data_IF_730995545808
#
_entry.id   IF_730995545808
#
_cell.length_a   1.000
_cell.length_b   1.000
_cell.length_c   1.000
_cell.angle_alpha   90.00
_cell.angle_beta   90.00
_cell.angle_gamma   90.00
#
_symmetry.space_group_name_H-M   'P 1'
#
loop_
_entity.id
_entity.type
_entity.pdbx_description
1 polymer ?
#
# COMPACT_ATOMS: atom_id res chain seq x y z
N UNK A 1 -69.14 7.14 65.98
CA UNK A 1 -68.31 5.94 66.42
C UNK A 1 -68.19 5.40 64.64
N UNK A 2 -67.13 5.10 64.74
CA UNK A 2 -65.95 4.32 63.70
C UNK A 2 -66.25 4.74 62.30
N UNK A 3 -65.81 5.99 61.27
CA UNK A 3 -64.53 4.80 60.91
C UNK A 3 -64.80 4.25 59.79
N UNK A 4 -64.69 3.94 58.45
CA UNK A 4 -63.57 3.27 57.41
C UNK A 4 -63.26 3.94 56.60
N UNK A 5 -62.03 4.27 56.14
CA UNK A 5 -60.91 4.53 55.01
C UNK A 5 -60.80 3.89 54.02
N UNK A 6 -61.52 3.58 52.95
CA UNK A 6 -60.87 2.56 51.80
C UNK A 6 -59.70 3.05 51.19
N UNK A 7 -58.14 2.59 51.63
CA UNK A 7 -57.56 2.91 50.97
C UNK A 7 -57.19 2.12 49.82
N UNK A 8 -57.66 2.91 48.43
CA UNK A 8 -57.27 2.17 47.53
C UNK A 8 -55.98 2.20 46.83
N UNK A 9 -55.69 1.01 46.86
CA UNK A 9 -54.10 0.26 46.89
C UNK A 9 -53.90 -0.19 45.14
N UNK A 10 -53.39 0.99 44.36
CA UNK A 10 -53.15 0.89 42.80
C UNK A 10 -51.55 0.47 43.08
N UNK A 11 -52.00 -0.87 42.25
CA UNK A 11 -50.94 -1.83 41.76
C UNK A 11 -50.45 -1.37 40.53
N UNK A 12 -49.10 -0.78 40.90
CA UNK A 12 -48.53 -0.46 39.45
C UNK A 12 -47.78 -1.65 38.87
N UNK A 13 -48.38 -2.72 37.82
CA UNK A 13 -47.52 -3.42 37.15
C UNK A 13 -46.56 -3.14 36.41
N UNK A 14 -44.97 -3.13 37.57
CA UNK A 14 -44.04 -3.34 36.32
C UNK A 14 -44.03 -4.12 35.00
N UNK A 15 -44.13 -3.48 33.99
CA UNK A 15 -43.99 -4.64 33.03
C UNK A 15 -42.66 -3.99 32.67
N UNK A 16 -41.51 -4.96 33.11
CA UNK A 16 -40.16 -5.21 32.35
C UNK A 16 -40.07 -5.11 30.87
N UNK A 17 -39.83 -4.20 30.33
CA UNK A 17 -39.55 -4.65 28.37
C UNK A 17 -38.33 -4.87 28.73
N UNK A 18 -37.99 -6.72 28.27
CA UNK A 18 -36.73 -6.92 28.03
C UNK A 18 -36.01 -6.28 27.12
N UNK A 19 -35.06 -5.39 27.51
CA UNK A 19 -33.96 -4.78 26.44
C UNK A 19 -33.53 -6.05 25.48
N UNK A 20 -33.95 -6.63 24.78
CA UNK A 20 -33.15 -7.15 23.63
C UNK A 20 -31.79 -6.10 23.41
N UNK A 21 -30.77 -6.45 23.55
CA UNK A 21 -29.70 -5.76 23.02
C UNK A 21 -29.29 -6.53 22.00
N UNK A 22 -29.87 -5.47 20.65
CA UNK A 22 -29.32 -6.05 19.40
C UNK A 22 -27.89 -6.44 19.24
N UNK A 23 -27.32 -7.85 19.19
CA UNK A 23 -26.09 -7.56 18.85
C UNK A 23 -25.63 -7.30 17.62
N UNK A 24 -24.82 -5.76 17.48
CA UNK A 24 -24.82 -5.85 16.26
C UNK A 24 -24.14 -6.64 15.30
N UNK A 25 -25.15 -6.98 14.59
CA UNK A 25 -24.48 -8.34 13.29
C UNK A 25 -22.75 -7.90 12.91
N UNK A 26 -22.28 -9.32 12.91
CA UNK A 26 -21.05 -9.51 12.67
C UNK A 26 -20.24 -9.09 11.28
N UNK A 27 -20.30 -8.33 10.72
CA UNK A 27 -19.18 -8.10 9.54
C UNK A 27 -18.42 -9.37 8.58
N UNK A 28 -18.65 -9.71 7.37
CA UNK A 28 -17.66 -10.49 7.18
C UNK A 28 -16.68 -10.12 6.22
N UNK A 29 -16.03 -9.87 5.73
CA UNK A 29 -14.60 -9.14 5.10
C UNK A 29 -13.93 -10.36 4.54
N UNK A 30 -13.79 -10.49 3.73
CA UNK A 30 -13.19 -11.24 2.11
C UNK A 30 -11.44 -10.72 1.82
N UNK A 31 -10.41 -10.94 2.54
CA UNK A 31 -9.22 -10.62 1.85
C UNK A 31 -8.53 -11.57 0.84
N UNK A 32 -8.20 -10.53 -0.38
CA UNK A 32 -7.79 -11.25 -1.45
C UNK A 32 -6.20 -10.29 -1.46
N UNK A 33 -5.11 -11.38 -0.48
CA UNK A 33 -3.37 -10.44 -0.74
C UNK A 33 -2.48 -11.49 -1.67
N UNK A 34 -2.08 -10.95 -2.46
CA UNK A 34 -0.97 -11.41 -3.00
C UNK A 34 -0.14 -12.00 -2.27
N UNK A 35 0.59 -11.69 -0.93
CA UNK A 35 1.43 -12.09 -0.31
C UNK A 35 1.56 -12.79 0.95
N UNK A 36 0.28 -12.49 1.53
CA UNK A 36 0.12 -12.37 2.94
C UNK A 36 -0.22 -11.43 3.57
N UNK A 37 -0.21 -11.57 5.05
CA UNK A 37 -0.42 -9.85 6.03
C UNK A 37 0.87 -9.36 6.14
N UNK A 38 0.43 -8.02 5.27
CA UNK A 38 1.44 -7.18 5.68
C UNK A 38 1.02 -5.74 6.53
N UNK A 39 1.94 -5.08 6.73
CA UNK A 39 1.44 -3.92 7.86
C UNK A 39 0.07 -3.38 7.28
N UNK A 40 -0.06 -3.30 5.98
CA UNK A 40 -1.60 -2.62 5.53
C UNK A 40 -2.63 -3.29 5.86
N UNK A 41 -2.47 -4.72 6.12
CA UNK A 41 -3.43 -5.61 6.53
C UNK A 41 -3.80 -5.66 8.08
N UNK A 42 -2.73 -5.38 8.79
CA UNK A 42 -2.51 -5.48 10.04
C UNK A 42 -3.48 -3.53 10.25
N UNK A 43 -3.03 -3.10 10.15
CA UNK A 43 -3.87 -1.30 10.07
C UNK A 43 -5.14 -1.67 10.10
N UNK A 44 -5.68 -1.94 8.68
CA UNK A 44 -6.93 -2.32 8.16
C UNK A 44 -7.61 -3.31 9.44
N UNK A 45 -7.36 -4.46 9.76
CA UNK A 45 -8.09 -5.17 11.04
C UNK A 45 -7.66 -4.84 12.06
N UNK A 46 -6.62 -4.07 12.81
CA UNK A 46 -7.07 -4.17 13.85
C UNK A 46 -8.16 -2.18 13.90
N UNK A 47 -7.60 -1.32 12.76
CA UNK A 47 -8.88 -0.45 12.84
C UNK A 47 -10.14 -0.64 12.75
N UNK A 48 -10.40 -1.55 11.70
CA UNK A 48 -11.89 -1.88 11.37
C UNK A 48 -12.32 -2.92 12.74
N UNK A 49 -11.93 -3.41 13.10
CA UNK A 49 -12.33 -4.34 14.62
C UNK A 49 -12.52 -3.49 16.01
N UNK A 50 -11.81 -2.79 15.75
CA UNK A 50 -11.85 -1.44 17.06
C UNK A 50 -12.94 -0.72 17.14
N UNK A 51 -13.77 -0.77 15.99
CA UNK A 51 -14.91 -0.20 15.65
C UNK A 51 -16.35 -1.17 15.34
N UNK A 52 -16.29 -2.46 14.87
CA UNK A 52 -17.38 -3.11 15.00
C UNK A 52 -16.85 -4.92 14.94
N UNK A 53 -18.16 -5.49 15.30
CA UNK A 53 -17.94 -7.01 15.02
C UNK A 53 -17.58 -7.38 13.86
N UNK A 54 -16.17 -7.91 13.50
CA UNK A 54 -16.14 -8.34 12.36
C UNK A 54 -15.24 -9.73 12.03
N UNK A 55 -15.49 -10.65 10.76
CA UNK A 55 -14.75 -11.59 10.85
C UNK A 55 -13.99 -11.83 9.58
N UNK A 56 -12.85 -12.48 9.15
CA UNK A 56 -11.45 -11.84 8.30
C UNK A 56 -11.67 -13.66 7.64
N UNK A 57 -11.76 -13.81 6.26
CA UNK A 57 -11.29 -14.56 5.14
C UNK A 57 -9.79 -14.23 4.55
N UNK A 58 -9.07 -14.78 5.06
CA UNK A 58 -7.45 -14.57 3.97
C UNK A 58 -7.41 -15.48 3.30
N UNK A 59 -7.21 -15.01 1.91
CA UNK A 59 -6.87 -15.44 1.06
C UNK A 59 -5.70 -15.36 0.59
N UNK A 60 -4.75 -16.11 0.51
CA UNK A 60 -2.99 -15.51 0.45
C UNK A 60 -2.73 -16.53 -1.02
N UNK A 61 -2.53 -15.69 -2.46
CA UNK A 61 -1.90 -16.38 -3.24
C UNK A 61 -1.01 -16.47 -2.86
N UNK A 62 0.19 -16.40 -2.09
CA UNK A 62 1.18 -16.82 -2.04
C UNK A 62 2.25 -16.23 -3.61
N UNK A 63 2.18 -15.06 -4.48
CA UNK A 63 2.35 -14.64 -5.41
C UNK A 63 2.46 -15.38 -6.58
N UNK A 64 1.37 -16.14 -6.90
CA UNK A 64 1.18 -17.50 -7.69
C UNK A 64 -0.33 -17.05 -8.36
N UNK A 65 -0.31 -17.19 -9.74
CA UNK A 65 -1.35 -16.38 -10.50
C UNK A 65 -2.44 -17.43 -10.62
N UNK A 66 -2.17 -18.86 -10.82
CA UNK A 66 -3.29 -19.78 -10.57
C UNK A 66 -4.20 -19.45 -9.17
N UNK A 67 -3.72 -19.82 -8.19
CA UNK A 67 -3.88 -19.91 -6.86
C UNK A 67 -4.67 -18.50 -6.85
N UNK A 68 -4.28 -17.23 -6.84
CA UNK A 68 -5.06 -15.84 -7.13
C UNK A 68 -6.70 -16.23 -8.21
N UNK A 69 -6.41 -16.99 -9.45
CA UNK A 69 -7.47 -17.19 -10.56
C UNK A 69 -8.24 -18.00 -9.48
N UNK A 70 -8.05 -18.93 -8.96
CA UNK A 70 -8.88 -19.70 -7.99
C UNK A 70 -9.86 -19.22 -6.98
N UNK A 71 -8.85 -18.58 -6.37
CA UNK A 71 -9.52 -17.73 -4.97
C UNK A 71 -11.06 -16.46 -5.67
N UNK A 72 -10.43 -15.74 -6.95
CA UNK A 72 -11.36 -14.82 -7.53
C UNK A 72 -12.49 -15.93 -8.01
N UNK A 73 -12.29 -16.85 -8.62
CA UNK A 73 -13.53 -17.76 -9.37
C UNK A 73 -14.39 -18.11 -8.16
N UNK A 74 -13.90 -18.51 -6.74
CA UNK A 74 -15.01 -18.75 -5.62
C UNK A 74 -15.57 -17.31 -5.20
N UNK A 75 -15.33 -15.97 -5.41
CA UNK A 75 -15.43 -15.19 -4.18
C UNK A 75 -16.74 -14.81 -3.91
N UNK A 76 -17.88 -15.11 -4.78
CA UNK A 76 -19.17 -14.91 -4.55
C UNK A 76 -19.74 -16.26 -3.64
N UNK A 77 -18.92 -17.09 -3.48
CA UNK A 77 -19.22 -18.22 -2.36
C UNK A 77 -18.69 -18.31 -1.00
N UNK A 78 -18.05 -16.75 -0.58
CA UNK A 78 -17.48 -16.87 0.58
C UNK A 78 -18.30 -15.45 1.17
N UNK A 79 -19.40 -15.32 0.65
CA UNK A 79 -21.00 -14.42 1.27
C UNK A 79 -20.18 -13.25 1.99
N UNK A 80 -19.52 -12.21 1.01
CA UNK A 80 -18.95 -11.29 1.81
C UNK A 80 -19.26 -10.01 1.81
N UNK A 81 -19.45 -9.42 3.20
CA UNK A 81 -20.19 -8.00 2.81
C UNK A 81 -19.09 -6.89 2.78
N UNK A 82 -18.21 -7.40 2.42
CA UNK A 82 -17.14 -6.12 1.51
C UNK A 82 -15.62 -7.12 1.23
N UNK A 83 -15.56 -6.99 -0.14
CA UNK A 83 -14.29 -7.55 -0.38
C UNK A 83 -12.92 -6.41 -0.29
N UNK A 84 -11.56 -6.80 0.95
CA UNK A 84 -10.52 -6.19 0.56
C UNK A 84 -9.28 -6.61 -0.57
N UNK A 85 -8.98 -5.60 -1.51
CA UNK A 85 -7.84 -6.27 -2.28
C UNK A 85 -6.53 -5.58 -1.77
N UNK A 86 -5.11 -6.47 -1.80
CA UNK A 86 -3.79 -6.03 -1.90
C UNK A 86 -3.10 -5.69 -2.82
N UNK A 87 -2.60 -4.26 -3.56
CA UNK A 87 -2.34 -3.77 -4.60
C UNK A 87 -2.67 -4.50 -5.87
N UNK A 88 -1.94 -3.81 -6.98
CA UNK A 88 -2.44 -3.84 -8.51
C UNK A 88 -2.83 -5.03 -8.69
N UNK A 89 -2.04 -6.03 -8.74
CA UNK A 89 -2.42 -7.37 -9.12
C UNK A 89 -3.80 -8.12 -8.29
N UNK A 90 -3.96 -8.47 -7.61
CA UNK A 90 -5.18 -8.52 -7.17
C UNK A 90 -6.35 -7.86 -7.25
N UNK A 91 -6.59 -6.53 -7.11
CA UNK A 91 -6.86 -5.43 -7.66
C UNK A 91 -7.81 -5.79 -9.14
N UNK A 92 -7.14 -5.87 -10.11
CA UNK A 92 -6.66 -5.78 -11.35
C UNK A 92 -7.58 -7.29 -11.90
N UNK A 93 -7.10 -8.55 -11.21
CA UNK A 93 -7.85 -9.44 -11.41
C UNK A 93 -9.32 -9.75 -10.98
N UNK A 94 -9.67 -9.04 -9.92
CA UNK A 94 -11.07 -9.00 -9.10
C UNK A 94 -11.70 -7.99 -10.27
N UNK A 95 -11.20 -7.12 -10.48
CA UNK A 95 -12.38 -5.59 -10.80
C UNK A 95 -12.49 -5.83 -12.90
N UNK A 96 -10.70 -6.13 -12.84
CA UNK A 96 -10.63 -5.80 -14.63
C UNK A 96 -9.94 -4.75 -14.60
N UNK A 97 -9.83 -3.85 -15.81
CA UNK A 97 -9.89 -2.40 -16.54
C UNK A 97 -11.14 -1.70 -16.59
N UNK A 98 -11.08 -0.68 -17.06
CA UNK A 98 -12.14 0.14 -17.21
C UNK A 98 -13.00 -0.47 -18.52
N UNK A 99 -12.04 -0.55 -19.45
CA UNK A 99 -12.15 -1.01 -20.71
C UNK A 99 -12.68 -2.24 -21.01
N UNK A 100 -12.19 -3.29 -19.71
CA UNK A 100 -12.18 -4.69 -19.91
C UNK A 100 -12.71 -5.18 -18.34
N UNK A 101 -13.83 -5.01 -17.87
CA UNK A 101 -14.23 -5.02 -16.75
C UNK A 101 -14.69 -6.52 -16.62
N UNK A 102 -13.90 -7.55 -15.55
CA UNK A 102 -14.43 -8.55 -14.92
C UNK A 102 -15.80 -8.63 -15.26
N UNK A 103 -16.32 -10.14 -14.50
CA UNK A 103 -18.01 -10.56 -14.51
C UNK A 103 -18.46 -10.05 -12.88
N UNK A 104 -17.37 -9.89 -12.15
CA UNK A 104 -17.63 -9.50 -11.04
C UNK A 104 -17.59 -8.10 -10.69
N UNK A 105 -17.10 -6.94 -11.46
CA UNK A 105 -17.51 -6.04 -11.46
C UNK A 105 -18.46 -5.31 -11.99
N UNK A 106 -19.27 -5.96 -12.92
CA UNK A 106 -20.60 -5.57 -13.51
C UNK A 106 -21.31 -6.11 -13.32
N UNK A 107 -21.57 -7.29 -12.00
CA UNK A 107 -22.90 -7.92 -11.79
C UNK A 107 -22.45 -8.10 -10.48
N UNK A 108 -21.56 -8.02 -9.80
CA UNK A 108 -21.59 -8.18 -8.19
C UNK A 108 -21.85 -6.40 -7.40
N UNK A 109 -22.51 -6.55 -6.19
CA UNK A 109 -22.71 -5.42 -5.57
C UNK A 109 -22.07 -5.26 -4.47
N UNK A 110 -21.21 -6.09 -4.13
CA UNK A 110 -20.23 -6.32 -3.12
C UNK A 110 -19.41 -5.69 -3.29
N UNK A 111 -19.66 -4.47 -2.22
CA UNK A 111 -18.00 -3.39 -2.26
C UNK A 111 -16.66 -3.53 -2.18
N UNK A 112 -15.92 -3.05 -2.60
CA UNK A 112 -14.58 -3.61 -2.82
C UNK A 112 -13.85 -2.00 -2.21
N UNK A 113 -12.86 -2.50 -1.10
CA UNK A 113 -11.61 -1.41 -1.06
C UNK A 113 -10.70 -2.00 -1.16
N UNK A 114 -9.77 -1.48 -1.95
CA UNK A 114 -8.40 -1.45 -2.20
C UNK A 114 -7.56 -1.04 -1.85
N UNK A 115 -6.18 -1.54 -0.77
CA UNK A 115 -5.03 -1.01 -0.46
C UNK A 115 -3.72 -1.14 -1.37
N UNK A 116 -3.13 -0.31 -1.14
CA UNK A 116 -1.09 -0.29 -1.51
C UNK A 116 -1.87 -0.78 -3.24
N UNK A 117 -2.76 0.14 -3.74
CA UNK A 117 -2.57 0.19 -5.37
C UNK A 117 -1.41 1.23 -5.75
N UNK A 118 -0.92 0.81 -6.54
CA UNK A 118 0.03 2.09 -7.21
C UNK A 118 -0.20 3.05 -7.87
N UNK A 119 -0.97 3.00 -8.97
CA UNK A 119 -1.47 4.34 -9.96
C UNK A 119 -3.15 3.89 -10.42
N UNK A 120 -4.20 3.48 -9.46
CA UNK A 120 -5.24 3.08 -10.27
C UNK A 120 -5.54 3.55 -11.64
N UNK A 121 -5.21 4.97 -11.92
CA UNK A 121 -5.36 5.86 -13.96
C UNK A 121 -4.43 4.97 -14.64
N UNK A 122 -3.20 4.77 -14.41
CA UNK A 122 -1.95 3.88 -15.10
C UNK A 122 -2.38 2.71 -15.31
N UNK A 123 -2.76 2.02 -14.74
CA UNK A 123 -3.40 0.85 -14.51
C UNK A 123 -4.70 0.44 -15.23
N UNK A 124 -5.40 1.67 -15.19
CA UNK A 124 -6.87 1.47 -15.89
C UNK A 124 -7.73 1.10 -14.89
N UNK A 125 -7.85 1.04 -13.81
CA UNK A 125 -8.70 0.50 -13.01
C UNK A 125 -9.92 2.03 -13.15
N UNK A 126 -9.47 2.69 -13.46
CA UNK A 126 -10.19 4.11 -13.44
C UNK A 126 -9.79 4.93 -14.54
N UNK A 127 -10.51 5.65 -15.43
CA UNK A 127 -10.10 6.47 -16.65
C UNK A 127 -9.35 7.99 -15.60
N UNK A 128 -10.55 8.19 -14.51
CA UNK A 128 -10.00 9.32 -13.36
C UNK A 128 -10.89 9.12 -12.20
N UNK A 129 -10.20 10.04 -10.80
CA UNK A 129 -10.65 9.77 -9.88
C UNK A 129 -11.56 10.09 -9.21
N UNK A 130 -12.76 10.57 -10.43
CA UNK A 130 -14.40 11.09 -10.44
C UNK A 130 -15.10 9.86 -11.20
N UNK A 131 -14.64 8.78 -11.97
CA UNK A 131 -15.00 7.93 -12.24
C UNK A 131 -16.38 7.57 -11.86
N UNK A 132 -17.51 7.94 -12.45
CA UNK A 132 -18.76 7.69 -11.18
C UNK A 132 -19.30 5.66 -11.76
N UNK A 133 -20.38 5.23 -10.85
CA UNK A 133 -21.16 3.91 -11.34
C UNK A 133 -20.08 2.82 -11.14
N UNK A 134 -19.06 2.89 -9.55
CA UNK A 134 -18.43 1.85 -8.83
C UNK A 134 -18.96 0.84 -8.05
N UNK A 135 -18.54 0.26 -8.00
CA UNK A 135 -18.77 -0.57 -6.38
C UNK A 135 -17.58 -0.57 -5.75
N UNK A 136 -16.61 0.00 -5.79
CA UNK A 136 -15.28 -0.31 -5.35
C UNK A 136 -14.80 1.55 -4.80
N UNK A 137 -13.73 1.55 -4.04
CA UNK A 137 -12.98 2.49 -3.84
C UNK A 137 -11.49 2.01 -3.11
N UNK A 138 -10.38 2.70 -2.99
CA UNK A 138 -9.64 2.86 -2.44
C UNK A 138 -8.51 3.83 -1.44
N UNK A 139 -7.23 2.95 -1.55
CA UNK A 139 -6.37 3.86 -0.75
C UNK A 139 -5.16 3.32 -1.54
N UNK A 140 -4.45 4.55 -2.37
CA UNK A 140 -3.22 4.59 -3.12
C UNK A 140 -2.16 4.44 -1.88
N UNK A 141 -0.80 3.95 -1.93
CA UNK A 141 0.33 4.34 -1.17
C UNK A 141 1.61 5.24 -1.79
N UNK A 142 1.36 5.36 -2.90
CA UNK A 142 2.68 6.08 -3.46
C UNK A 142 2.34 7.64 -3.67
N UNK A 143 3.47 8.30 -3.13
CA UNK A 143 3.61 9.40 -2.55
C UNK A 143 3.89 10.01 -3.95
N UNK A 144 3.03 11.27 -4.43
CA UNK A 144 3.37 11.70 -5.75
C UNK A 144 4.62 11.80 -6.32
N UNK A 145 4.88 11.65 -7.21
CA UNK A 145 6.54 11.24 -8.01
C UNK A 145 7.04 13.01 -7.86
N UNK A 146 6.44 14.16 -7.81
CA UNK A 146 7.05 15.26 -8.05
C UNK A 146 7.40 15.32 -6.78
N UNK A 147 6.46 14.73 -5.55
CA UNK A 147 7.09 15.18 -4.38
C UNK A 147 8.18 14.21 -4.02
N UNK A 148 8.34 13.43 -4.38
CA UNK A 148 9.60 12.21 -4.46
C UNK A 148 10.73 12.85 -5.33
N UNK A 149 10.64 13.72 -6.13
CA UNK A 149 11.85 14.49 -6.64
C UNK A 149 12.05 15.34 -6.08
N UNK A 150 11.40 16.15 -5.68
CA UNK A 150 11.87 17.26 -4.75
C UNK A 150 12.40 17.08 -3.50
N UNK A 151 11.83 15.71 -2.46
CA UNK A 151 13.21 14.98 -1.88
C UNK A 151 14.11 14.65 -2.81
N UNK A 152 14.47 14.27 -3.52
CA UNK A 152 16.14 13.66 -4.42
C UNK A 152 16.43 14.68 -4.59
N UNK A 153 15.81 15.88 -5.42
CA UNK A 153 16.74 17.46 -5.32
C UNK A 153 17.41 18.13 -4.18
N UNK A 154 16.54 17.47 -3.16
CA UNK A 154 17.33 18.08 -1.58
C UNK A 154 18.73 17.70 -1.27
N UNK A 155 19.09 16.27 -2.08
CA UNK A 155 20.32 15.32 -1.94
C UNK A 155 21.35 16.03 -2.32
N UNK A 156 22.50 16.24 -1.69
CA UNK A 156 23.66 16.85 -2.53
C UNK A 156 24.36 16.23 -3.51
N UNK A 157 24.87 16.51 -4.46
CA UNK A 157 25.72 15.67 -5.90
C UNK A 157 25.16 14.96 -6.63
N UNK A 158 24.15 14.71 -6.55
CA UNK A 158 22.94 14.06 -7.32
C UNK A 158 22.97 14.46 -8.40
N UNK A 159 23.69 14.00 -9.65
CA UNK A 159 23.19 14.77 -11.01
C UNK A 159 22.66 13.83 -11.70
N UNK A 160 23.06 12.13 -11.63
CA UNK A 160 22.30 11.04 -12.41
C UNK A 160 22.46 9.92 -11.39
N UNK A 161 20.94 9.43 -12.05
CA UNK A 161 19.71 8.49 -11.17
C UNK A 161 19.52 7.93 -12.10
N UNK A 162 19.57 6.43 -11.52
CA UNK A 162 18.84 5.01 -12.59
C UNK A 162 18.09 4.55 -11.61
N UNK A 163 17.06 3.85 -12.45
CA UNK A 163 15.73 3.27 -11.86
C UNK A 163 16.26 1.47 -11.76
N UNK A 164 16.26 0.80 -11.00
CA UNK A 164 16.27 -0.40 -10.55
C UNK A 164 15.27 -1.34 -10.71
N UNK A 165 14.53 -2.05 -11.71
CA UNK A 165 13.17 -2.47 -11.91
C UNK A 165 12.86 -3.91 -12.50
N UNK A 166 11.83 -4.62 -12.22
CA UNK A 166 11.76 -6.07 -13.02
C UNK A 166 10.28 -5.36 -13.85
N UNK A 167 10.63 -5.72 -15.32
CA UNK A 167 10.26 -5.20 -16.46
C UNK A 167 8.87 -6.37 -16.44
N UNK A 168 8.76 -7.27 -15.45
CA UNK A 168 7.07 -8.08 -15.64
C UNK A 168 6.09 -7.36 -14.49
N UNK A 169 6.54 -6.47 -13.67
CA UNK A 169 5.61 -5.49 -13.00
C UNK A 169 5.52 -4.03 -13.31
N UNK A 170 3.95 -4.06 -14.10
CA UNK A 170 3.92 -3.01 -14.59
C UNK A 170 3.14 -1.82 -14.04
N UNK A 171 3.49 -1.73 -12.79
CA UNK A 171 3.31 -1.19 -11.51
C UNK A 171 4.89 -0.12 -11.71
N UNK A 172 6.10 -0.92 -11.63
CA UNK A 172 7.08 -0.78 -11.50
C UNK A 172 7.66 0.15 -13.22
N UNK A 173 6.94 -0.24 -13.99
CA UNK A 173 7.83 0.15 -15.06
C UNK A 173 6.83 1.19 -15.84
N UNK A 174 5.36 1.60 -15.31
CA UNK A 174 4.53 2.76 -15.36
C UNK A 174 5.60 3.88 -14.25
N UNK A 175 5.81 3.12 -12.71
CA UNK A 175 6.67 4.37 -12.15
C UNK A 175 8.18 4.68 -13.02
N UNK A 176 8.43 3.96 -13.10
CA UNK A 176 10.10 4.13 -13.66
C UNK A 176 10.39 4.89 -14.86
N UNK A 177 9.19 5.00 -16.06
CA UNK A 177 8.93 5.97 -17.14
C UNK A 177 8.29 7.37 -16.49
N UNK A 178 7.39 7.02 -15.85
CA UNK A 178 7.46 8.70 -15.33
C UNK A 178 7.93 9.67 -14.38
N UNK A 179 9.07 8.62 -13.59
CA UNK A 179 10.04 9.18 -13.31
C UNK A 179 11.37 9.66 -14.20
N UNK A 180 11.06 9.05 -15.24
CA UNK A 180 11.65 9.18 -16.08
C UNK A 180 11.44 10.47 -16.89
N UNK A 181 10.38 10.92 -17.16
CA UNK A 181 9.93 11.76 -17.81
C UNK A 181 9.95 12.86 -17.04
N UNK A 182 10.05 13.02 -15.47
CA UNK A 182 10.03 14.15 -14.54
C UNK A 182 11.88 14.44 -15.06
N UNK A 183 12.14 13.65 -15.14
CA UNK A 183 14.03 14.39 -15.56
C UNK A 183 14.41 15.72 -15.82
N UNK A 184 13.99 16.25 -16.99
CA UNK A 184 13.78 17.37 -17.64
C UNK A 184 13.19 18.07 -16.56
N UNK A 185 12.67 18.44 -15.43
CA UNK A 185 12.04 19.28 -15.48
C UNK A 185 13.21 20.22 -13.83
N UNK A 186 14.01 18.76 -13.79
CA UNK A 186 14.54 18.79 -12.13
C UNK A 186 15.68 18.70 -12.71
N UNK A 187 16.63 18.71 -13.60
CA UNK A 187 18.35 18.66 -14.02
C UNK A 187 18.76 17.51 -13.38
N UNK A 188 18.45 16.57 -13.49
CA UNK A 188 18.43 15.16 -13.69
C UNK A 188 18.68 14.22 -14.40
N UNK A 189 19.64 13.64 -14.62
CA UNK A 189 19.52 12.34 -15.63
C UNK A 189 19.17 10.92 -15.41
N UNK A 190 18.25 10.70 -15.72
CA UNK A 190 17.20 9.82 -15.56
C UNK A 190 17.31 8.34 -16.14
N UNK A 191 18.47 7.05 -15.88
CA UNK A 191 18.24 5.89 -16.82
C UNK A 191 17.20 5.22 -16.14
N UNK A 192 16.84 3.76 -17.55
CA UNK A 192 16.45 2.79 -16.68
C UNK A 192 17.18 1.42 -17.00
N UNK A 193 17.27 1.11 -15.83
CA UNK A 193 17.87 -0.75 -15.64
C UNK A 193 16.84 -1.87 -15.28
N UNK A 194 16.27 -2.19 -16.39
CA UNK A 194 15.15 -3.29 -16.40
C UNK A 194 15.92 -4.21 -15.80
N UNK A 195 15.61 -5.81 -14.92
CA UNK A 195 16.38 -6.63 -14.67
C UNK A 195 16.29 -7.57 -15.62
N UNK A 196 17.27 -8.73 -16.37
CA UNK A 196 17.08 -9.21 -17.40
C UNK A 196 15.57 -10.24 -16.41
N UNK A 197 15.17 -10.91 -17.46
CA UNK A 197 14.25 -11.83 -17.47
C UNK A 197 14.66 -13.57 -17.78
N UNK A 198 14.40 -14.37 -17.00
CA UNK A 198 14.83 -15.50 -17.51
C UNK A 198 13.17 -16.95 -17.14
N UNK A 199 13.13 -17.35 -18.03
CA UNK A 199 11.51 -18.12 -17.65
C UNK A 199 10.54 -17.63 -17.32
N UNK A 200 10.37 -16.21 -18.03
CA UNK A 200 9.21 -15.43 -17.19
C UNK A 200 9.18 -14.95 -15.82
N UNK A 201 10.62 -15.13 -15.27
CA UNK A 201 10.60 -14.67 -14.11
C UNK A 201 11.79 -13.77 -13.74
N UNK A 202 12.08 -12.69 -13.26
CA UNK A 202 13.46 -11.69 -13.03
C UNK A 202 14.20 -12.71 -12.47
N UNK A 203 15.61 -12.08 -12.84
CA UNK A 203 16.94 -12.88 -13.09
C UNK A 203 17.56 -12.09 -12.43
N UNK A 204 18.32 -12.22 -10.73
CA UNK A 204 18.92 -11.31 -9.63
C UNK A 204 20.17 -11.66 -10.22
N UNK A 205 20.53 -12.56 -11.20
CA UNK A 205 22.37 -12.50 -11.56
C UNK A 205 22.67 -11.86 -12.29
N UNK A 206 21.71 -11.33 -12.87
CA UNK A 206 22.22 -10.20 -13.86
C UNK A 206 22.48 -8.80 -12.89
N UNK A 207 21.80 -8.66 -11.79
CA UNK A 207 22.03 -7.37 -11.09
C UNK A 207 23.82 -6.81 -11.38
N UNK A 208 24.79 -7.87 -11.07
CA UNK A 208 25.91 -7.01 -11.37
C UNK A 208 26.40 -6.46 -12.68
N UNK A 209 25.74 -6.96 -13.97
CA UNK A 209 25.88 -6.30 -15.23
C UNK A 209 25.22 -5.41 -15.39
N UNK A 210 23.80 -5.35 -14.50
CA UNK A 210 23.13 -3.90 -14.49
C UNK A 210 24.15 -2.54 -13.27
N UNK A 211 24.31 -3.43 -12.36
CA UNK A 211 25.38 -1.89 -11.68
C UNK A 211 26.62 -1.60 -12.31
N UNK A 212 27.60 -2.93 -13.13
CA UNK A 212 28.41 -2.05 -13.98
C UNK A 212 28.19 -1.32 -14.77
N UNK A 213 26.98 -1.10 -15.70
CA UNK A 213 26.38 -0.13 -16.63
C UNK A 213 26.10 1.19 -15.68
N UNK A 214 25.59 1.05 -14.85
CA UNK A 214 25.10 2.24 -13.95
C UNK A 214 26.33 2.84 -13.18
N UNK A 215 27.74 2.17 -13.09
CA UNK A 215 28.63 3.18 -12.69
C UNK A 215 29.25 3.48 -14.40
N UNK A 216 29.34 2.91 -15.56
CA UNK A 216 29.84 3.59 -16.73
C UNK A 216 28.94 4.26 -16.68
N UNK A 217 27.38 4.54 -16.58
CA UNK A 217 26.67 6.09 -16.42
C UNK A 217 26.84 7.19 -15.46
N UNK A 218 27.57 6.96 -14.27
CA UNK A 218 27.73 7.47 -13.40
C UNK A 218 26.83 7.52 -12.49
N UNK A 219 25.82 6.87 -12.69
CA UNK A 219 24.64 6.66 -11.66
C UNK A 219 25.29 7.11 -9.83
N UNK A 220 24.64 8.12 -9.09
CA UNK A 220 25.03 8.23 -8.11
C UNK A 220 24.26 7.74 -6.68
N UNK A 221 22.61 7.69 -7.86
CA UNK A 221 21.69 7.36 -6.60
C UNK A 221 20.36 5.98 -7.74
N UNK A 222 20.09 4.97 -6.90
CA UNK A 222 19.31 4.20 -7.53
C UNK A 222 18.02 4.26 -6.75
N UNK A 223 17.11 4.90 -7.96
CA UNK A 223 15.57 4.70 -7.15
C UNK A 223 15.27 3.31 -7.24
N UNK A 224 14.62 2.94 -6.40
CA UNK A 224 13.86 1.54 -6.15
C UNK A 224 12.07 1.73 -5.79
N UNK A 225 11.55 1.51 -7.06
CA UNK A 225 9.84 1.43 -7.58
C UNK A 225 9.47 1.15 -6.30
N UNK A 226 8.03 0.99 -6.30
CA UNK A 226 7.36 -0.08 -5.73
C UNK A 226 7.12 -1.64 -6.53
N UNK A 227 7.66 -2.13 -6.38
CA UNK A 227 7.84 -3.13 -7.03
C UNK A 227 7.91 -4.59 -6.25
N UNK A 228 7.43 -5.14 -6.48
CA UNK A 228 7.10 -6.75 -5.19
C UNK A 228 8.25 -7.47 -5.29
N UNK A 229 9.15 -7.73 -6.31
CA UNK A 229 10.28 -8.25 -6.61
C UNK A 229 11.55 -7.92 -6.23
N UNK A 230 11.71 -6.84 -6.21
CA UNK A 230 13.15 -5.67 -5.81
C UNK A 230 12.45 -5.67 -4.21
N UNK A 231 11.58 -5.03 -3.62
CA UNK A 231 11.14 -5.43 -2.46
C UNK A 231 11.65 -7.03 -1.88
N UNK A 232 10.82 -7.73 -2.19
CA UNK A 232 11.51 -9.47 -2.39
C UNK A 232 12.54 -9.86 -2.13
N UNK A 233 13.75 -9.07 -2.96
CA UNK A 233 15.09 -9.53 -2.83
C UNK A 233 15.59 -8.37 -2.59
N UNK A 234 15.10 -7.00 -1.66
CA UNK A 234 15.86 -6.00 -1.37
C UNK A 234 17.04 -6.27 -0.47
N UNK A 235 17.62 -6.50 -0.21
CA UNK A 235 18.55 -6.76 0.68
C UNK A 235 20.12 -7.16 0.22
N UNK A 236 19.90 -8.18 -0.96
CA UNK A 236 20.77 -8.26 -1.65
C UNK A 236 20.82 -7.27 -3.00
N UNK A 237 19.87 -6.25 -3.42
CA UNK A 237 20.15 -5.53 -4.27
C UNK A 237 20.28 -4.31 -3.44
N UNK A 238 20.21 -3.54 -2.59
CA UNK A 238 20.77 -2.90 -1.87
C UNK A 238 22.20 -2.34 -1.43
N UNK A 239 22.40 -4.24 -0.71
CA UNK A 239 23.92 -4.18 -0.40
C UNK A 239 24.80 -4.26 -1.62
N UNK A 240 24.48 -4.81 -2.73
CA UNK A 240 25.69 -4.59 -4.10
C UNK A 240 25.53 -3.39 -4.53
N UNK A 241 24.09 -2.41 -4.80
CA UNK A 241 24.26 -1.09 -4.98
C UNK A 241 25.04 -0.63 -3.78
N UNK A 242 25.17 -0.26 -2.67
CA UNK A 242 25.84 0.36 -1.78
C UNK A 242 27.35 -0.30 -1.87
N UNK A 243 27.98 -1.25 -2.18
CA UNK A 243 29.03 -1.91 -2.20
C UNK A 243 29.99 -1.30 -3.12
N UNK A 244 29.44 -0.87 -4.06
CA UNK A 244 29.85 0.16 -5.09
C UNK A 244 29.48 1.73 -5.11
N UNK A 245 29.62 2.28 -4.15
CA UNK A 245 28.95 3.50 -3.68
C UNK A 245 28.01 4.60 -3.86
N UNK A 246 27.14 3.34 -4.70
CA UNK A 246 25.58 3.97 -4.93
C UNK A 246 24.70 4.15 -4.01
N UNK A 247 23.77 5.59 -3.64
CA UNK A 247 22.90 5.53 -3.29
C UNK A 247 21.78 5.18 -2.96
N UNK A 248 21.04 4.72 -2.36
CA UNK A 248 19.30 4.45 -2.20
C UNK A 248 18.08 5.16 -2.11
N UNK A 249 17.52 6.02 -3.32
CA UNK A 249 16.35 5.89 -3.01
C UNK A 249 15.27 5.23 -3.08
N UNK A 250 14.07 5.10 -1.91
CA UNK A 250 12.93 3.78 -2.18
C UNK A 250 11.40 4.89 -2.13
N UNK A 251 10.73 4.37 -2.88
CA UNK A 251 9.46 4.66 -3.15
C UNK A 251 8.47 3.74 -2.28
N UNK A 252 8.98 2.92 -1.78
CA UNK A 252 8.19 2.29 -0.44
C UNK A 252 8.72 2.03 0.78
N UNK A 253 8.39 1.94 1.81
CA UNK A 253 8.89 2.12 3.08
C UNK A 253 9.37 0.76 3.39
N UNK A 254 9.55 -0.66 3.58
CA UNK A 254 10.09 -2.04 3.40
C UNK A 254 11.38 -1.70 2.93
N UNK A 255 11.68 -1.60 1.65
CA UNK A 255 13.43 -1.47 1.79
C UNK A 255 14.14 -0.16 2.45
N UNK A 256 13.53 0.65 3.27
CA UNK A 256 14.42 1.43 3.84
C UNK A 256 14.63 0.53 5.81
N UNK A 257 13.49 -0.06 6.03
CA UNK A 257 13.43 -0.76 7.41
C UNK A 257 13.94 -2.00 7.40
N UNK A 258 14.11 -2.72 6.51
CA UNK A 258 14.20 -4.06 6.15
C UNK A 258 15.27 -4.34 5.83
N UNK A 259 16.17 -3.49 4.54
CA UNK A 259 16.94 -3.83 3.56
C UNK A 259 17.81 -3.05 3.43
N UNK A 260 17.98 -2.26 4.55
CA UNK A 260 19.45 -1.15 4.41
C UNK A 260 19.08 0.07 3.52
N UNK A 261 17.83 0.54 2.37
CA UNK A 261 18.06 1.41 1.75
C UNK A 261 18.01 2.63 2.59
N UNK A 262 18.83 3.87 1.79
CA UNK A 262 19.17 4.69 3.01
C UNK A 262 18.54 5.98 2.71
N UNK A 263 17.06 5.79 2.13
CA UNK A 263 16.51 7.23 2.24
C UNK A 263 15.30 6.92 1.63
N UNK A 264 13.87 7.50 1.39
CA UNK A 264 12.90 8.03 0.65
C UNK A 264 11.58 8.36 1.82
N UNK A 265 10.95 9.53 0.94
CA UNK A 265 9.25 9.75 1.34
C UNK A 265 8.33 8.69 1.03
N UNK A 266 7.90 8.20 2.12
CA UNK A 266 6.97 7.23 1.47
C UNK A 266 5.48 7.26 2.75
N UNK A 267 4.62 6.52 1.98
CA UNK A 267 3.35 6.11 3.07
C UNK A 267 3.61 5.10 3.94
N UNK A 268 3.84 5.10 5.29
CA UNK A 268 3.47 3.79 6.06
C UNK A 268 2.37 3.13 5.68
N UNK A 269 2.84 1.51 5.44
CA UNK A 269 1.58 1.06 4.99
C UNK A 269 0.46 0.71 5.93
N UNK A 270 1.29 0.87 6.89
CA UNK A 270 -0.03 0.68 8.48
C UNK A 270 -0.97 1.79 8.11
N UNK A 271 -0.89 2.66 7.81
CA UNK A 271 -1.31 4.15 7.90
C UNK A 271 -2.81 3.98 6.61
N UNK A 272 -1.80 3.32 5.41
CA UNK A 272 -2.33 2.96 4.51
C UNK A 272 -4.15 2.08 4.80
N UNK A 273 -3.44 0.86 5.54
CA UNK A 273 -4.13 -0.22 5.81
C UNK A 273 -5.43 0.27 6.48
N UNK A 274 -4.97 1.43 7.74
CA UNK A 274 -5.83 2.04 8.66
C UNK A 274 -6.77 3.08 7.90
N UNK A 275 -6.74 3.96 6.99
CA UNK A 275 -7.44 4.71 6.17
C UNK A 275 -8.29 3.64 5.33
N UNK A 276 -7.89 2.51 4.28
CA UNK A 276 -8.37 1.77 3.64
C UNK A 276 -9.64 1.17 5.12
N UNK A 277 -9.34 0.53 6.10
CA UNK A 277 -10.17 0.20 7.03
C UNK A 277 -11.35 1.20 7.67
N UNK A 278 -10.98 2.25 7.61
CA UNK A 278 -12.34 3.70 7.57
C UNK A 278 -13.05 3.82 6.50
N UNK A 279 -12.03 3.46 5.14
CA UNK A 279 -13.40 3.49 4.15
C UNK A 279 -14.26 2.37 4.48
N UNK A 280 -14.00 1.00 4.59
CA UNK A 280 -14.39 -0.14 4.81
C UNK A 280 -15.80 0.21 6.38
N UNK A 281 -15.63 0.52 7.08
CA UNK A 281 -15.85 1.33 8.08
C UNK A 281 -17.35 2.18 7.85
N UNK A 282 -16.83 3.26 6.75
CA UNK A 282 -18.10 3.75 5.95
C UNK A 282 -19.11 3.22 5.45
N UNK A 283 -18.65 2.22 4.90
CA UNK A 283 -19.87 1.04 3.89
C UNK A 283 -19.83 0.49 4.78
N UNK A 284 -19.57 -0.63 5.55
CA UNK A 284 -20.18 -1.58 6.30
C UNK A 284 -21.45 -1.09 7.61
N UNK A 285 -21.07 0.19 7.54
CA UNK A 285 -22.24 0.84 8.65
C UNK A 285 -23.19 1.79 7.75
N UNK A 286 -22.84 1.26 6.48
CA UNK A 286 -24.36 2.33 5.17
C UNK A 286 -24.42 3.46 5.55
N UNK A 287 -22.84 4.23 5.92
CA UNK A 287 -23.12 5.50 6.09
C UNK A 287 -22.60 6.21 4.44
N UNK A 288 -21.84 5.19 3.92
CA UNK A 288 -21.73 5.77 2.43
C UNK A 288 -22.01 4.32 1.33
N UNK A 289 -22.01 4.72 0.20
CA UNK A 289 -21.57 3.77 -1.07
C UNK A 289 -20.15 3.86 -1.39
N UNK A 290 -20.04 2.89 -2.01
CA UNK A 290 -17.75 3.00 -2.59
C UNK A 290 -17.71 3.58 -3.38
N UNK A 291 -18.61 4.30 -4.65
CA UNK A 291 -18.90 5.03 -5.27
C UNK A 291 -18.62 6.87 -4.62
N UNK A 292 -19.38 6.78 -3.25
CA UNK A 292 -19.52 8.08 -2.80
C UNK A 292 -18.07 8.36 -2.26
N UNK A 293 -16.85 7.76 -2.11
CA UNK A 293 -15.67 7.74 -1.40
C UNK A 293 -14.82 7.93 -2.26
N UNK A 294 -13.99 8.92 -2.27
CA UNK A 294 -12.55 9.17 -3.42
C UNK A 294 -11.32 8.11 -3.14
N UNK A 295 -11.13 7.81 -4.25
CA UNK A 295 -10.01 6.85 -4.52
C UNK A 295 -8.77 8.09 -3.85
N UNK A 296 -7.79 7.98 -3.05
CA UNK A 296 -7.27 8.92 -2.86
C UNK A 296 -5.79 7.81 -2.02
N UNK A 297 -4.67 8.66 -2.35
CA UNK A 297 -3.50 8.38 -1.07
C UNK A 297 -4.03 8.92 0.02
N UNK A 298 -2.73 8.81 1.00
CA UNK A 298 -2.92 9.70 2.30
C UNK A 298 -2.08 10.39 1.55
N UNK A 299 -2.66 11.97 3.11
CA UNK A 299 -2.45 13.55 2.53
C UNK A 299 -0.79 13.61 3.60
N UNK A 300 -0.25 12.67 4.27
CA UNK A 300 0.59 12.56 4.86
C UNK A 300 1.68 11.59 4.74
N UNK A 301 3.00 12.19 4.18
CA UNK A 301 4.38 11.21 3.99
C UNK A 301 5.44 10.93 5.31
N UNK A 302 5.85 10.27 5.32
CA UNK A 302 7.10 10.15 6.55
C UNK A 302 8.30 10.16 5.56
N UNK A 303 9.32 10.95 5.75
CA UNK A 303 10.69 11.12 5.00
C UNK A 303 11.59 10.05 6.67
N UNK A 304 12.40 8.68 5.59
CA UNK A 304 12.91 7.82 6.67
C UNK A 304 14.22 7.82 6.31
N UNK A 305 15.39 7.99 6.87
CA UNK A 305 16.31 7.91 6.99
C UNK A 305 17.00 6.86 7.45
N UNK A 306 17.36 5.81 6.60
CA UNK A 306 18.76 4.99 7.37
C UNK A 306 20.11 5.18 7.99
N UNK A 307 20.59 5.61 8.95
CA UNK A 307 21.64 6.23 9.16
C UNK A 307 22.64 5.46 9.13
N UNK A 308 22.83 4.06 9.05
CA UNK A 308 23.65 3.33 9.35
C UNK A 308 23.62 2.89 8.06
N UNK A 309 23.15 3.02 6.79
CA UNK A 309 23.19 3.20 5.27
C UNK A 309 24.40 4.35 5.20
N UNK A 310 24.01 5.50 5.57
CA UNK A 310 24.07 7.00 5.74
C UNK A 310 25.93 6.79 5.78
N UNK A 311 25.86 6.39 7.05
CA UNK A 311 27.64 6.01 7.68
C UNK A 311 28.61 5.19 6.95
N UNK A 312 28.20 3.95 6.19
CA UNK A 312 28.28 2.75 5.42
C UNK A 312 28.66 3.72 3.76
N UNK A 313 27.91 4.77 3.27
CA UNK A 313 28.08 4.95 2.20
C UNK A 313 29.13 6.50 2.11
N UNK A 314 29.09 7.17 3.45
CA UNK A 314 30.17 8.45 3.39
C UNK A 314 29.08 9.26 2.99
N UNK A 315 27.98 9.07 2.91
CA UNK A 315 26.71 10.10 2.23
C UNK A 315 25.35 10.13 3.34
N UNK A 316 25.89 11.56 3.63
CA UNK A 316 24.49 12.05 4.41
C UNK A 316 23.83 12.73 3.78
N UNK A 317 21.81 12.58 4.15
CA UNK A 317 21.21 13.76 3.43
C UNK A 317 21.47 15.12 4.29
N UNK A 318 21.36 16.24 3.98
CA UNK A 318 21.65 17.71 4.24
C UNK A 318 20.55 17.37 5.82
N UNK A 319 21.29 18.36 6.76
CA UNK A 319 20.43 18.28 8.30
C UNK A 319 18.79 18.61 7.83
N UNK A 320 18.56 19.49 6.52
CA UNK A 320 17.03 20.24 6.08
C UNK A 320 16.19 18.94 6.29
N UNK A 321 16.52 17.51 5.76
CA UNK A 321 16.11 16.59 6.06
C UNK A 321 15.68 15.48 6.84
N UNK A 322 17.47 15.30 7.57
CA UNK A 322 17.58 14.79 9.02
C UNK A 322 16.75 15.20 10.29
N UNK A 323 16.42 16.68 9.63
CA UNK A 323 14.91 17.05 11.27
C UNK A 323 13.87 16.92 11.06
N UNK A 324 13.48 16.62 9.87
CA UNK A 324 11.90 16.01 9.19
C UNK A 324 12.04 14.77 9.38
N UNK A 325 13.17 13.71 9.63
CA UNK A 325 13.31 12.49 8.97
C UNK A 325 12.55 11.80 10.13
N UNK A 326 12.23 10.65 10.16
CA UNK A 326 12.22 9.05 11.11
C UNK A 326 13.99 8.77 11.22
N UNK A 327 14.76 8.16 11.44
CA UNK A 327 16.06 8.00 11.41
C UNK A 327 15.86 6.69 12.26
N UNK A 328 16.23 6.06 11.59
CA UNK A 328 16.25 4.14 11.62
C UNK A 328 17.81 3.57 11.47
N UNK A 329 18.52 2.51 12.20
CA UNK A 329 19.74 1.95 12.05
C UNK A 329 20.52 2.51 12.54
N UNK A 330 20.15 3.44 13.97
CA UNK A 330 20.92 4.23 14.88
C UNK A 330 21.57 3.83 16.24
N UNK A 331 21.04 2.40 16.24
CA UNK A 331 21.07 1.53 17.82
C UNK A 331 22.03 0.79 18.12
N UNK A 332 23.03 1.20 17.64
CA UNK A 332 24.72 0.58 17.53
C UNK A 332 25.56 1.96 18.30
N UNK A 333 24.81 2.39 19.12
CA UNK A 333 25.49 2.91 20.30
C UNK A 333 25.65 1.90 21.55
N UNK A 334 26.69 1.26 21.39
CA UNK A 334 27.74 0.25 22.20
C UNK A 334 28.15 1.20 23.20
N UNK A 335 27.33 1.42 24.61
CA UNK A 335 28.20 2.31 25.40
C UNK A 335 29.68 1.70 26.03
#
# INVERSE_FOLDING_TARGET
>A
MRVFILILITLVAQFSVPTIALSAEKKHVVMILWRGVTDAEKGFMEYLSSKMPVSYTLLDAKRDRDTLSGYIADIDSYDADLVYTFGTTTTLSLLGTEDKPTSFRTHSETPVVFSIVTDPVGSKIVSDYASEHRNFTGVSHIVPHQVQFNAIQKLPNISTMGIVFNPLENNAVITARKIQMLSAKFGIDVYLYPLRTKNGKPDLSSLSKVIDTMLEDKVQLAYLPPDSYIISQGRGIVDSLHAQGIATFSATESPIRNHNALFGIVSRYYNVGEFAGHKAEQILSNKSRAQDLPIEPLSQYSYIVNVGAARALDYYPPVSILKISELIGGNEWSE
#
